data_IF_725849433804
#
_entry.id   IF_725849433804
#
_cell.length_a   1.000
_cell.length_b   1.000
_cell.length_c   1.000
_cell.angle_alpha   90.00
_cell.angle_beta   90.00
_cell.angle_gamma   90.00
#
_symmetry.space_group_name_H-M   'P 1'
#
loop_
_entity.id
_entity.type
_entity.pdbx_description
1 polymer ?
#
# COMPACT_ATOMS: atom_id res chain seq x y z
N UNK A 1 -8.11 -9.20 9.57
CA UNK A 1 -9.31 -8.23 10.09
C UNK A 1 -9.56 -7.23 9.32
N UNK A 2 -9.04 -5.77 9.95
CA UNK A 2 -8.88 -4.49 9.68
C UNK A 2 -8.54 -4.35 7.91
N UNK A 3 -7.60 -4.82 7.29
CA UNK A 3 -7.38 -4.74 5.85
C UNK A 3 -8.50 -5.08 5.52
N UNK A 4 -9.37 -6.25 5.67
CA UNK A 4 -10.90 -6.54 5.17
C UNK A 4 -11.74 -5.86 5.19
N UNK A 5 -12.49 -5.34 6.44
CA UNK A 5 -13.11 -4.20 6.88
C UNK A 5 -12.81 -2.91 6.22
N UNK A 6 -11.85 -2.61 6.16
CA UNK A 6 -11.50 -0.96 5.34
C UNK A 6 -11.36 -1.40 3.89
N UNK A 7 -11.18 -2.35 3.33
CA UNK A 7 -11.40 -2.95 1.47
C UNK A 7 -12.78 -2.91 1.66
N UNK A 8 -13.80 -3.43 2.47
CA UNK A 8 -15.39 -3.13 2.25
C UNK A 8 -15.75 -2.09 2.76
N UNK A 9 -15.54 -1.44 3.25
CA UNK A 9 -15.51 0.28 3.59
C UNK A 9 -15.60 0.91 2.27
N UNK A 10 -14.32 0.79 1.58
CA UNK A 10 -13.95 1.65 0.95
C UNK A 10 -14.90 1.19 -0.70
N UNK A 11 -14.65 -0.39 -0.63
CA UNK A 11 -15.69 -0.93 -1.99
C UNK A 11 -17.21 0.11 -1.71
N UNK A 12 -17.73 -0.39 -0.73
CA UNK A 12 -19.22 0.40 -0.88
C UNK A 12 -19.00 2.43 -0.99
N UNK A 13 -17.77 2.76 -0.77
CA UNK A 13 -17.69 4.30 -0.61
C UNK A 13 -17.61 4.62 -2.33
N UNK A 14 -16.49 3.68 -2.68
CA UNK A 14 -15.95 4.23 -4.01
C UNK A 14 -17.11 3.72 -5.27
N UNK A 15 -18.07 2.77 -4.77
CA UNK A 15 -19.07 2.35 -5.81
C UNK A 15 -19.96 3.18 -6.59
N UNK A 16 -20.38 4.26 -6.02
CA UNK A 16 -21.15 4.88 -6.83
C UNK A 16 -20.25 6.10 -8.09
N UNK A 17 -18.83 6.08 -7.47
CA UNK A 17 -17.99 6.73 -8.68
C UNK A 17 -17.14 5.71 -9.72
N UNK A 18 -17.53 4.76 -9.99
CA UNK A 18 -17.22 3.24 -10.92
C UNK A 18 -15.61 3.07 -10.68
N UNK A 19 -14.99 3.69 -9.38
CA UNK A 19 -13.95 3.29 -8.49
C UNK A 19 -13.34 1.63 -8.56
N UNK A 20 -12.90 1.21 -8.66
CA UNK A 20 -12.40 -0.50 -8.61
C UNK A 20 -11.55 -0.39 -7.51
N UNK A 21 -11.92 -1.24 -6.26
CA UNK A 21 -11.16 -1.11 -5.15
C UNK A 21 -11.06 -2.74 -4.87
N UNK A 22 -9.59 -3.25 -4.34
CA UNK A 22 -9.10 -4.67 -4.22
C UNK A 22 -8.29 -4.69 -3.02
N UNK A 23 -8.82 -5.80 -2.33
CA UNK A 23 -8.38 -6.54 -0.93
C UNK A 23 -6.95 -7.26 -1.59
N UNK A 24 -5.82 -6.68 -0.64
CA UNK A 24 -4.65 -7.49 -1.22
C UNK A 24 -4.32 -7.92 0.31
N UNK A 25 -4.70 -8.91 0.90
CA UNK A 25 -4.30 -9.44 2.41
C UNK A 25 -4.57 -11.15 2.59
N UNK A 26 -3.53 -11.56 3.62
CA UNK A 26 -3.40 -13.20 3.91
C UNK A 26 -2.48 -14.23 2.81
N UNK A 27 -2.65 -15.12 2.85
CA UNK A 27 -1.21 -15.50 2.46
C UNK A 27 -1.22 -15.76 1.00
N UNK A 28 -2.31 -15.75 0.30
CA UNK A 28 -2.12 -15.69 -1.09
C UNK A 28 -1.76 -14.32 -1.98
N UNK A 29 -1.51 -14.74 -3.25
CA UNK A 29 -0.96 -13.56 -3.95
C UNK A 29 -2.32 -13.46 -5.10
N UNK A 30 -3.66 -13.80 -4.67
CA UNK A 30 -4.38 -14.33 -5.45
C UNK A 30 -4.98 -12.49 -6.01
N UNK A 31 -5.42 -12.29 -7.21
CA UNK A 31 -5.48 -11.05 -7.49
C UNK A 31 -4.55 -9.75 -7.65
N UNK A 32 -3.27 -9.66 -7.41
CA UNK A 32 -2.47 -8.85 -7.48
C UNK A 32 -2.02 -8.16 -9.14
N UNK A 33 -2.47 -9.53 -10.15
CA UNK A 33 -2.22 -8.49 -11.41
C UNK A 33 -3.43 -8.45 -12.13
N UNK A 34 -4.57 -8.38 -11.21
CA UNK A 34 -5.57 -7.97 -11.85
C UNK A 34 -5.66 -6.37 -11.66
N UNK A 35 -6.48 -5.62 -12.72
CA UNK A 35 -6.49 -4.23 -12.96
C UNK A 35 -7.28 -3.09 -12.03
N UNK A 36 -6.65 -2.58 -11.09
CA UNK A 36 -7.97 -1.84 -9.65
C UNK A 36 -7.13 -0.40 -9.61
N UNK A 37 -8.20 0.57 -9.05
CA UNK A 37 -7.83 1.88 -9.05
C UNK A 37 -7.37 1.86 -7.65
N UNK A 38 -7.61 1.13 -6.96
CA UNK A 38 -7.27 1.01 -5.23
C UNK A 38 -6.84 -0.26 -4.84
N UNK A 39 -5.83 -0.63 -4.39
CA UNK A 39 -5.24 -1.40 -3.41
C UNK A 39 -5.38 -1.24 -2.08
N UNK A 40 -6.39 -1.51 -1.33
CA UNK A 40 -5.73 -1.65 -0.16
C UNK A 40 -5.40 -3.46 0.77
N UNK A 41 -3.84 -3.19 1.39
CA UNK A 41 -2.93 -4.29 1.59
C UNK A 41 -3.16 -4.03 3.11
N UNK A 42 -2.28 -5.45 3.43
CA UNK A 42 -1.46 -5.42 4.60
C UNK A 42 0.17 -5.32 3.89
N UNK A 43 1.09 -5.04 5.01
CA UNK A 43 2.33 -4.30 4.77
C UNK A 43 3.58 -5.65 3.84
N UNK A 44 2.97 -6.52 3.82
CA UNK A 44 3.94 -7.36 3.02
C UNK A 44 3.23 -8.18 1.73
N UNK A 45 1.76 -7.51 1.47
CA UNK A 45 1.53 -7.34 0.17
C UNK A 45 1.58 -6.30 -0.60
N UNK A 46 1.62 -5.09 0.34
CA UNK A 46 2.26 -3.73 -0.65
C UNK A 46 3.91 -4.00 -1.09
N UNK A 47 4.28 -5.19 -0.36
CA UNK A 47 5.53 -4.78 -0.76
C UNK A 47 5.66 -6.11 -2.26
N UNK A 48 5.02 -6.66 -1.96
CA UNK A 48 4.85 -7.96 -2.94
C UNK A 48 4.25 -7.07 -4.36
N UNK A 49 3.58 -6.10 -3.97
CA UNK A 49 2.74 -5.54 -5.06
C UNK A 49 4.16 -3.86 -5.92
N UNK A 50 4.49 -3.70 -5.12
CA UNK A 50 5.86 -2.83 -5.26
C UNK A 50 6.64 -3.77 -5.98
N UNK A 51 7.09 -4.85 -5.51
CA UNK A 51 8.23 -5.95 -6.19
C UNK A 51 7.69 -6.16 -7.38
N UNK A 52 6.75 -6.58 -7.90
CA UNK A 52 5.81 -6.72 -8.68
C UNK A 52 5.99 -5.28 -10.33
N UNK A 53 5.19 -4.50 -9.67
CA UNK A 53 5.35 -3.19 -10.57
C UNK A 53 6.60 -2.79 -10.87
N UNK A 54 7.78 -3.23 -9.77
CA UNK A 54 9.29 -2.56 -10.32
C UNK A 54 9.57 -3.47 -11.48
N UNK A 55 9.43 -4.92 -10.91
CA UNK A 55 10.17 -6.55 -12.69
C UNK A 55 9.20 -5.47 -13.16
N UNK A 56 8.05 -4.83 -13.21
CA UNK A 56 7.33 -4.89 -15.09
C UNK A 56 7.64 -3.73 -15.49
N UNK A 57 8.21 -2.64 -14.65
CA UNK A 57 9.23 -1.50 -15.04
C UNK A 57 7.97 -0.18 -15.01
N UNK A 58 6.50 -0.73 -14.46
CA UNK A 58 5.19 0.08 -14.38
C UNK A 58 5.07 0.70 -13.21
N UNK A 59 6.08 0.88 -12.25
CA UNK A 59 5.73 1.75 -10.70
C UNK A 59 5.59 3.10 -10.91
N UNK A 60 6.21 3.76 -11.39
CA UNK A 60 6.18 5.38 -11.50
C UNK A 60 5.51 5.83 -12.43
N UNK A 61 4.52 4.95 -13.39
CA UNK A 61 3.47 5.43 -14.33
C UNK A 61 2.57 4.88 -13.72
N UNK A 62 2.37 3.57 -12.49
CA UNK A 62 0.95 3.57 -12.24
C UNK A 62 1.06 4.00 -10.92
N UNK A 63 1.41 4.43 -9.74
CA UNK A 63 1.43 4.58 -8.96
C UNK A 63 1.26 5.93 -8.67
N UNK A 64 -0.12 6.52 -8.58
CA UNK A 64 0.09 7.87 -8.01
C UNK A 64 0.43 8.52 -6.51
N UNK A 65 -0.44 7.09 -5.79
CA UNK A 65 -0.45 7.93 -4.24
C UNK A 65 -0.46 6.57 -3.36
N UNK A 66 0.59 6.38 -2.69
CA UNK A 66 0.63 5.40 -1.45
C UNK A 66 0.11 6.26 0.18
N UNK A 67 -0.82 5.68 0.90
CA UNK A 67 -1.11 6.01 1.74
C UNK A 67 -0.43 4.81 3.14
N UNK A 68 0.18 5.33 3.87
CA UNK A 68 0.60 4.41 4.51
C UNK A 68 -0.31 4.70 6.17
N UNK A 69 -0.86 3.82 6.65
CA UNK A 69 -1.74 3.85 7.84
C UNK A 69 -0.53 3.24 8.90
N UNK A 70 -0.53 3.90 10.45
CA UNK A 70 0.05 3.21 11.34
C UNK A 70 2.09 3.60 10.28
N UNK A 71 2.06 4.26 10.37
CA UNK A 71 3.51 4.75 9.94
C UNK A 71 4.67 4.68 11.33
N UNK A 72 4.07 5.14 12.66
CA UNK A 72 5.03 4.79 13.59
C UNK A 72 5.30 3.03 13.71
N UNK A 73 5.09 2.55 12.78
CA UNK A 73 6.02 0.85 12.17
C UNK A 73 6.94 1.24 12.24
N UNK A 74 7.63 1.97 11.23
CA UNK A 74 8.63 2.84 11.18
C UNK A 74 9.86 3.20 12.02
N UNK A 75 11.05 1.94 11.77
CA UNK A 75 11.77 1.64 13.27
C UNK A 75 11.33 0.98 14.20
N UNK A 76 10.11 0.01 14.49
CA UNK A 76 9.86 -0.75 15.32
C UNK A 76 9.39 -1.98 14.83
N UNK A 77 10.72 -3.33 15.36
CA UNK A 77 10.44 -4.28 15.46
C UNK A 77 10.50 -5.55 13.74
N UNK A 78 10.59 -6.52 13.68
CA UNK A 78 10.46 -7.34 12.67
C UNK A 78 9.40 -7.18 11.09
N UNK A 79 8.42 -5.85 12.09
CA UNK A 79 7.26 -5.83 10.29
C UNK A 79 7.86 -4.08 9.82
N UNK A 80 7.89 -3.25 10.74
CA UNK A 80 8.91 -2.15 10.31
C UNK A 80 9.85 -2.13 9.02
N UNK A 81 10.65 -2.75 9.13
CA UNK A 81 11.59 -2.87 7.84
C UNK A 81 11.02 -3.12 6.39
N UNK A 82 9.76 -3.71 6.49
CA UNK A 82 9.37 -4.16 5.07
C UNK A 82 8.76 -2.73 4.56
N UNK A 83 8.38 -2.31 6.03
CA UNK A 83 7.39 -0.26 5.33
C UNK A 83 8.89 0.44 4.70
N UNK A 84 9.74 0.03 5.68
CA UNK A 84 11.18 1.19 5.57
C UNK A 84 11.48 0.98 3.82
N UNK A 85 11.79 -0.77 3.46
CA UNK A 85 12.00 -1.05 2.18
C UNK A 85 11.12 -0.66 1.42
N UNK A 86 9.80 -0.77 1.57
CA UNK A 86 8.64 -0.31 0.60
C UNK A 86 8.69 0.95 0.67
N UNK A 87 8.84 1.84 1.34
CA UNK A 87 9.12 3.80 1.29
C UNK A 87 10.03 3.84 0.22
N UNK A 88 11.07 2.78 0.78
CA UNK A 88 12.54 3.45 0.21
C UNK A 88 12.30 3.20 -1.66
N UNK A 89 11.95 1.86 -1.82
CA UNK A 89 11.82 1.65 -3.35
C UNK A 89 10.42 3.02 -4.20
N UNK A 90 9.92 3.45 -3.46
CA UNK A 90 8.45 4.13 -3.94
C UNK A 90 9.04 5.47 -3.91
N UNK A 91 9.48 5.83 -2.92
CA UNK A 91 10.23 7.40 -3.05
C UNK A 91 11.57 7.54 -4.14
N UNK A 92 12.19 6.41 -4.62
CA UNK A 92 13.24 6.83 -5.27
C UNK A 92 12.66 6.12 -6.65
N UNK A 93 12.05 4.92 -6.77
CA UNK A 93 11.66 4.71 -8.41
C UNK A 93 10.61 5.69 -8.58
N UNK A 94 9.31 5.92 -7.63
CA UNK A 94 8.38 6.97 -8.07
C UNK A 94 8.25 8.59 -7.24
N UNK A 95 9.08 9.14 -8.02
CA UNK A 95 9.24 10.24 -6.83
C UNK A 95 8.11 11.30 -7.04
N UNK A 96 7.89 11.07 -7.99
CA UNK A 96 6.51 11.69 -8.14
C UNK A 96 4.60 11.35 -7.52
N UNK A 97 5.09 10.32 -7.04
CA UNK A 97 4.26 9.29 -6.21
C UNK A 97 4.13 10.19 -4.87
N UNK A 98 2.43 10.76 -4.62
CA UNK A 98 2.32 11.22 -3.16
C UNK A 98 2.14 10.61 -2.00
N UNK A 99 3.16 10.71 -1.14
CA UNK A 99 3.20 9.66 0.10
C UNK A 99 1.94 10.13 1.27
N UNK A 100 1.06 9.61 1.62
CA UNK A 100 0.16 10.06 2.92
C UNK A 100 0.95 9.38 4.17
N UNK A 101 1.50 9.92 5.08
CA UNK A 101 1.86 9.24 6.60
C UNK A 101 0.80 9.12 7.34
N UNK A 102 0.27 7.92 7.91
CA UNK A 102 -0.73 8.55 9.49
C UNK A 102 -0.31 7.69 10.53
N UNK A 103 -0.25 8.29 11.72
CA UNK A 103 0.34 7.82 12.77
C UNK A 103 -0.19 8.12 13.69
N UNK A 104 0.14 7.08 15.29
CA UNK A 104 -0.05 7.92 16.46
C UNK A 104 1.24 8.91 16.27
N UNK A 105 0.73 9.56 17.74
CA UNK A 105 1.67 10.57 18.25
C UNK A 105 3.03 9.95 18.82
N UNK A 106 4.07 10.54 17.67
CA UNK A 106 5.20 9.24 18.82
C UNK A 106 6.36 11.11 18.94
N UNK A 107 7.02 11.08 20.17
CA UNK A 107 8.12 11.96 19.84
C UNK A 107 9.37 11.32 18.98
N UNK A 108 9.68 12.55 17.94
CA UNK A 108 10.23 12.35 17.23
C UNK A 108 11.79 12.36 17.86
N UNK A 109 12.45 10.89 18.32
CA UNK A 109 13.96 10.86 19.23
C UNK A 109 14.74 10.39 17.99
#
# INVERSE_FOLDING_TARGET
AIVAEKTRYLQALCAKANISVKGLYGGSLDGIREKFDIAVCTIEKANALVNLLIEEGALAETLCTLVVDELHLVGEGSRGYLLEVTLSKVLFLAPDAQVLGMSATLPNV
#
